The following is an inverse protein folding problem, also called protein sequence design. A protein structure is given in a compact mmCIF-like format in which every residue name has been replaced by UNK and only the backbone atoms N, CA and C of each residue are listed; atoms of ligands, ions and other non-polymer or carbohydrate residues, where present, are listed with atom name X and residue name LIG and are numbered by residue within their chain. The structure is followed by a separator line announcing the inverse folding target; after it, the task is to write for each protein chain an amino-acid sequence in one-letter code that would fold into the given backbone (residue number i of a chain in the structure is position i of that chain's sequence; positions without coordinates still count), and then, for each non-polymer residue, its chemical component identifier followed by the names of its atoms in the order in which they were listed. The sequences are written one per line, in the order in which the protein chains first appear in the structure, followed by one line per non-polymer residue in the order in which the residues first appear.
data_IF_318298666024
#
_entry.id   IF_318298666024
#
_cell.length_a   1.000
_cell.length_b   1.000
_cell.length_c   1.000
_cell.angle_alpha   90.00
_cell.angle_beta   90.00
_cell.angle_gamma   90.00
#
_symmetry.space_group_name_H-M   'P 1'
#
loop_
_entity.id
_entity.type
_entity.pdbx_description
1 polymer ?
#
# COMPACT_ATOMS: atom_id res chain seq x y z
N UNK A 1 20.05 15.57 4.13
CA UNK A 1 18.73 15.65 4.50
C UNK A 1 18.10 14.46 4.72
N UNK A 2 17.59 14.07 5.57
CA UNK A 2 16.58 12.71 5.28
C UNK A 2 15.14 13.39 4.88
N UNK A 3 14.92 13.10 3.83
CA UNK A 3 13.15 13.09 4.07
C UNK A 3 12.66 11.54 4.32
N UNK A 4 11.89 11.63 5.36
CA UNK A 4 11.05 10.95 5.59
C UNK A 4 10.26 10.08 4.71
N UNK A 5 10.66 8.85 4.56
CA UNK A 5 9.41 8.35 3.37
C UNK A 5 7.97 8.52 3.73
N UNK A 6 7.59 8.02 5.53
CA UNK A 6 6.15 8.50 5.73
C UNK A 6 5.73 9.08 5.66
N UNK A 7 6.33 10.64 6.16
CA UNK A 7 5.53 11.81 6.41
C UNK A 7 6.04 12.28 4.76
N UNK A 8 6.45 11.96 3.99
CA UNK A 8 6.73 12.69 2.51
C UNK A 8 5.58 11.80 1.87
N UNK A 9 5.54 10.59 1.91
CA UNK A 9 4.10 10.46 1.26
C UNK A 9 2.67 10.18 2.01
N UNK A 10 2.74 10.53 2.70
CA UNK A 10 1.88 10.55 3.57
C UNK A 10 0.93 12.14 3.17
N UNK A 11 2.35 13.08 3.09
CA UNK A 11 1.88 14.83 2.88
C UNK A 11 1.43 14.68 1.74
N UNK A 12 2.22 13.54 0.45
CA UNK A 12 1.57 13.61 -0.75
C UNK A 12 0.18 12.97 -0.83
N UNK A 13 -0.06 11.75 -0.61
CA UNK A 13 -1.28 11.14 -0.22
C UNK A 13 -2.79 12.44 0.42
N UNK A 14 -2.72 13.15 0.95
CA UNK A 14 -3.32 14.45 1.65
C UNK A 14 -3.58 15.36 0.55
N UNK A 15 -2.49 15.81 -0.76
CA UNK A 15 -2.19 16.96 -1.87
C UNK A 15 -3.04 16.10 -2.53
N UNK A 16 -2.94 15.36 -3.19
CA UNK A 16 -3.42 14.85 -4.24
C UNK A 16 -4.79 14.99 -5.04
N UNK A 17 -5.89 15.39 -4.10
CA UNK A 17 -7.02 16.09 -4.37
C UNK A 17 -6.75 17.30 -4.95
N UNK A 18 -5.69 18.03 -4.44
CA UNK A 18 -5.25 19.72 -5.00
C UNK A 18 -4.60 19.54 -6.53
N UNK A 19 -4.36 18.69 -7.16
CA UNK A 19 -3.60 18.14 -8.47
C UNK A 19 -4.41 18.97 -9.40
N UNK A 20 -3.20 19.47 -10.87
CA UNK A 20 -3.70 20.05 -11.13
C UNK A 20 -4.62 21.67 -10.94
N UNK A 21 -3.73 21.50 -9.86
CA UNK A 21 -4.89 23.85 -9.33
C UNK A 21 -3.56 24.56 -9.51
N UNK A 22 -4.11 25.39 -9.93
CA UNK A 22 -3.28 26.88 -10.66
C UNK A 22 -2.95 27.87 -9.26
N UNK A 23 -3.39 27.34 -7.56
CA UNK A 23 -3.60 27.60 -6.90
C UNK A 23 -1.66 27.95 -6.53
N UNK A 24 -1.10 29.15 -6.56
CA UNK A 24 -0.17 29.23 -5.53
C UNK A 24 0.05 29.44 -4.22
N UNK A 25 1.27 28.83 -3.21
CA UNK A 25 1.28 29.69 -1.94
C UNK A 25 2.17 29.81 -1.85
N UNK A 26 2.63 30.48 -0.89
CA UNK A 26 3.94 31.57 -0.37
C UNK A 26 4.30 29.98 0.98
N UNK A 27 5.53 29.92 0.91
CA UNK A 27 6.24 29.02 2.05
C UNK A 27 7.46 29.23 2.22
N UNK A 28 7.41 28.39 3.40
CA UNK A 28 9.26 28.93 4.08
C UNK A 28 10.15 27.89 3.07
N UNK A 29 10.78 28.04 2.56
CA UNK A 29 12.23 27.19 2.79
C UNK A 29 12.81 26.52 3.40
N UNK A 30 12.51 25.27 4.61
CA UNK A 30 13.18 25.36 6.10
C UNK A 30 14.57 24.67 5.99
N UNK A 31 15.24 25.11 4.35
CA UNK A 31 16.87 24.77 4.02
C UNK A 31 17.06 25.46 4.18
N UNK A 32 16.94 26.72 3.08
CA UNK A 32 17.46 28.45 3.03
C UNK A 32 16.79 29.43 3.67
N UNK A 33 15.32 29.40 4.16
CA UNK A 33 15.09 29.91 5.41
C UNK A 33 14.22 31.45 4.02
N UNK A 34 14.24 31.24 3.20
CA UNK A 34 13.89 32.01 2.40
C UNK A 34 12.20 31.59 1.55
N UNK A 35 11.33 32.87 1.65
CA UNK A 35 10.22 32.52 0.81
C UNK A 35 9.90 32.17 -0.74
N UNK A 36 9.49 31.57 -1.13
CA UNK A 36 9.49 30.27 -2.25
C UNK A 36 7.69 31.27 -2.20
N UNK A 37 7.41 30.70 -3.55
CA UNK A 37 5.60 30.83 -4.45
C UNK A 37 5.23 29.65 -4.98
N UNK A 38 5.38 28.43 -4.64
CA UNK A 38 5.07 26.64 -5.40
C UNK A 38 3.27 26.79 -5.31
N UNK A 39 2.91 26.05 -6.52
CA UNK A 39 1.87 25.49 -6.80
C UNK A 39 2.16 24.08 -6.09
N UNK A 40 0.90 23.14 -5.95
CA UNK A 40 0.71 21.77 -5.25
C UNK A 40 1.78 20.66 -6.00
N UNK A 41 1.57 21.05 -6.97
CA UNK A 41 2.52 20.22 -8.07
C UNK A 41 3.58 20.34 -8.32
N UNK A 42 4.57 21.62 -8.21
CA UNK A 42 6.08 21.75 -8.17
C UNK A 42 6.12 20.99 -6.88
N UNK A 43 5.43 21.16 -5.47
CA UNK A 43 5.66 20.56 -4.49
C UNK A 43 5.97 18.93 -4.60
N UNK A 44 5.24 18.52 -5.24
CA UNK A 44 4.90 16.86 -5.39
C UNK A 44 5.68 16.36 -6.43
N UNK A 45 6.04 17.19 -7.31
CA UNK A 45 7.03 16.50 -8.10
C UNK A 45 8.52 16.27 -7.89
N UNK A 46 9.02 17.74 -6.32
CA UNK A 46 10.42 17.26 -5.72
C UNK A 46 10.15 16.31 -5.04
N UNK A 47 9.09 16.04 -4.25
CA UNK A 47 8.81 15.06 -3.02
C UNK A 47 8.67 13.64 -3.83
N UNK A 48 8.28 13.86 -4.82
CA UNK A 48 8.51 12.24 -5.54
C UNK A 48 10.15 11.65 -5.91
N UNK A 49 10.76 13.39 -6.47
CA UNK A 49 12.10 12.80 -6.53
C UNK A 49 13.08 12.67 -5.79
N UNK A 50 12.70 13.23 -4.58
CA UNK A 50 13.18 12.76 -3.48
C UNK A 50 12.30 11.55 -2.86
N UNK A 51 11.27 10.88 -2.91
CA UNK A 51 10.83 9.70 -2.35
C UNK A 51 11.62 8.41 -3.35
N UNK A 52 12.02 8.83 -4.91
CA UNK A 52 12.61 7.87 -5.70
C UNK A 52 14.35 7.50 -5.49
N UNK A 53 14.81 8.47 -4.72
CA UNK A 53 16.15 8.33 -4.17
C UNK A 53 15.86 7.95 -3.00
N UNK A 54 15.43 7.42 -2.48
CA UNK A 54 15.05 6.80 -1.36
C UNK A 54 14.64 4.79 -1.70
N UNK A 55 14.25 4.66 -3.14
CA UNK A 55 13.98 3.53 -3.12
C UNK A 55 15.33 2.35 -3.19
N UNK A 56 15.29 1.38 -3.06
CA UNK A 56 16.10 0.17 -2.75
C UNK A 56 16.59 -0.98 -4.16
N UNK A 57 17.37 -1.27 -4.01
CA UNK A 57 17.65 -1.80 -5.81
C UNK A 57 16.30 -3.37 -5.90
N UNK A 58 15.91 -3.75 -4.75
CA UNK A 58 14.79 -4.39 -4.50
C UNK A 58 13.19 -4.29 -4.66
N UNK A 59 13.35 -2.57 -4.76
CA UNK A 59 12.33 -2.16 -4.80
C UNK A 59 11.21 -1.83 -3.54
N UNK A 60 12.05 -2.13 -2.87
CA UNK A 60 11.25 -1.31 -1.23
C UNK A 60 11.98 0.14 -1.07
N UNK A 61 11.19 0.60 0.25
CA UNK A 61 11.77 2.09 0.53
C UNK A 61 12.55 1.82 1.71
N UNK A 62 14.01 2.82 1.57
CA UNK A 62 14.58 2.96 3.04
C UNK A 62 14.40 3.88 3.30
N UNK A 63 14.01 3.69 5.02
CA UNK A 63 13.46 5.45 5.88
C UNK A 63 14.25 4.91 7.15
N UNK A 64 15.27 5.92 7.40
CA UNK A 64 16.70 5.87 8.57
C UNK A 64 17.35 4.94 8.13
N UNK A 65 17.77 4.70 6.61
CA UNK A 65 19.06 3.14 6.63
C UNK A 65 18.34 1.85 6.81
N UNK A 66 16.62 1.21 6.85
CA UNK A 66 16.32 0.66 7.07
C UNK A 66 15.55 0.51 5.74
N UNK A 67 15.26 -0.82 5.45
CA UNK A 67 14.11 -1.05 4.20
C UNK A 67 12.64 -1.65 5.33
N UNK A 68 11.58 -0.79 5.26
CA UNK A 68 10.70 -1.52 5.86
C UNK A 68 8.80 -1.32 5.02
N UNK A 69 8.18 -2.34 5.53
CA UNK A 69 6.68 -2.79 4.78
C UNK A 69 6.27 -1.43 4.66
N UNK A 70 6.06 -0.81 6.18
CA UNK A 70 4.74 0.44 6.24
C UNK A 70 5.88 1.67 4.99
N UNK A 71 6.81 2.00 4.80
CA UNK A 71 7.32 3.33 4.14
C UNK A 71 7.10 2.84 2.54
N UNK A 72 7.07 1.55 2.14
CA UNK A 72 6.70 0.77 1.11
C UNK A 72 5.67 1.23 0.52
N UNK A 73 4.54 0.92 1.50
CA UNK A 73 3.30 0.44 1.49
C UNK A 73 2.85 2.46 1.46
N UNK A 74 4.01 3.30 1.92
CA UNK A 74 2.97 4.78 2.10
C UNK A 74 3.35 5.02 0.52
N UNK A 75 4.55 5.26 0.57
CA UNK A 75 5.16 4.99 -0.87
C UNK A 75 4.01 4.77 -2.25
N UNK A 76 3.55 3.32 -2.37
CA UNK A 76 2.75 2.85 -2.92
C UNK A 76 1.60 3.62 -3.44
N UNK A 77 1.12 4.01 -2.10
CA UNK A 77 -0.61 4.73 -1.72
C UNK A 77 -0.51 6.30 -2.39
N UNK A 78 0.97 6.79 -2.09
CA UNK A 78 1.12 7.93 -2.40
C UNK A 78 1.05 7.79 -3.92
N UNK A 79 1.92 7.40 -4.75
CA UNK A 79 1.64 7.07 -6.30
C UNK A 79 0.70 7.11 -6.84
N UNK A 80 -0.26 5.61 -6.08
CA UNK A 80 -1.30 5.45 -6.31
C UNK A 80 -2.32 7.03 -6.46
N UNK A 81 -2.59 7.61 -5.62
CA UNK A 81 -2.80 8.83 -5.15
C UNK A 81 -3.02 10.27 -6.00
N UNK A 82 -1.56 9.96 -6.58
CA UNK A 82 -1.23 11.09 -8.15
C UNK A 82 -1.39 10.42 -9.21
N UNK A 83 -2.54 9.21 -9.29
CA UNK A 83 -2.68 8.41 -10.72
C UNK A 83 -1.07 7.94 -11.49
N UNK A 84 -0.28 8.04 -10.47
CA UNK A 84 1.25 7.44 -11.35
C UNK A 84 0.97 6.00 -11.07
N UNK A 85 1.17 5.04 -11.80
CA UNK A 85 1.46 3.33 -12.22
C UNK A 85 2.87 2.98 -11.64
N UNK A 86 2.65 2.50 -10.93
CA UNK A 86 3.64 1.51 -9.99
C UNK A 86 4.55 0.66 -11.02
N UNK A 87 4.01 0.30 -11.96
CA UNK A 87 4.73 -1.06 -12.77
C UNK A 87 5.66 -0.30 -13.65
N UNK A 88 5.18 1.12 -14.36
CA UNK A 88 5.57 1.69 -15.60
C UNK A 88 6.01 3.39 -14.95
N UNK A 89 6.29 4.02 -14.13
CA UNK A 89 6.78 4.79 -13.81
C UNK A 89 8.44 4.46 -13.15
N UNK A 90 9.17 5.24 -14.59
CA UNK A 90 10.64 4.86 -14.83
C UNK A 90 11.13 5.17 -13.15
N UNK A 91 10.79 6.13 -12.86
CA UNK A 91 11.10 7.22 -11.60
C UNK A 91 11.05 5.70 -10.15
N UNK A 92 10.22 5.11 -10.16
CA UNK A 92 10.10 4.10 -9.15
C UNK A 92 10.25 2.49 -9.91
N UNK A 93 11.17 2.33 -10.51
CA UNK A 93 11.59 0.78 -10.88
C UNK A 93 13.12 1.29 -10.87
N UNK A 94 13.70 0.12 -9.79
CA UNK A 94 14.97 0.46 -9.43
C UNK A 94 15.60 -1.51 -9.29
N UNK A 95 17.04 -1.37 -10.71
CA UNK A 95 17.27 -2.85 -11.00
C UNK A 95 15.92 -3.90 -11.77
N UNK A 96 15.08 -3.24 -11.97
CA UNK A 96 14.03 -3.54 -12.59
C UNK A 96 12.76 -4.56 -11.48
N UNK A 97 13.21 -3.83 -10.36
CA UNK A 97 12.08 -4.11 -9.80
C UNK A 97 10.90 -2.82 -8.97
N UNK A 98 10.24 -2.95 -8.70
CA UNK A 98 8.91 -1.68 -8.92
C UNK A 98 8.84 -1.67 -6.97
N UNK A 99 7.57 -1.14 -6.51
CA UNK A 99 7.37 -1.25 -5.22
C UNK A 99 6.61 -1.98 -4.68
N UNK A 100 6.00 -2.96 -5.75
CA UNK A 100 5.40 -4.46 -5.23
C UNK A 100 6.34 -5.57 -5.20
N UNK A 101 7.34 -5.11 -5.91
CA UNK A 101 8.04 -6.16 -5.82
C UNK A 101 9.18 -5.78 -4.37
N UNK A 102 9.17 -4.95 -3.90
CA UNK A 102 9.45 -4.42 -2.70
C UNK A 102 9.03 -4.69 -1.82
N UNK A 103 7.35 -4.45 -1.92
CA UNK A 103 6.36 -5.36 -1.07
C UNK A 103 5.81 -6.49 -0.53
N UNK A 104 6.44 -7.19 -1.41
CA UNK A 104 6.38 -8.66 -1.58
C UNK A 104 7.54 -9.41 -0.86
N UNK A 105 8.78 -8.72 -0.03
CA UNK A 105 9.78 -9.33 0.33
C UNK A 105 9.41 -9.17 1.85
N UNK A 106 8.65 -8.45 2.53
CA UNK A 106 7.88 -8.58 3.29
C UNK A 106 6.95 -9.61 3.69
N UNK A 107 6.41 -10.22 2.96
CA UNK A 107 4.73 -11.36 3.18
C UNK A 107 6.08 -12.44 3.71
N UNK A 108 5.04 -12.79 4.54
CA UNK A 108 5.25 -14.05 5.27
C UNK A 108 4.02 -15.22 4.31
N UNK A 109 4.89 -16.63 4.60
CA UNK A 109 3.96 -17.61 3.79
C UNK A 109 2.30 -17.80 4.37
N UNK A 110 2.24 -17.22 5.55
CA UNK A 110 1.17 -17.20 6.25
C UNK A 110 0.27 -16.03 6.11
N UNK A 111 1.14 -15.03 5.01
CA UNK A 111 0.05 -13.95 4.98
C UNK A 111 0.22 -13.05 5.82
N UNK A 112 1.38 -13.02 6.84
CA UNK A 112 1.30 -11.84 7.46
C UNK A 112 2.43 -10.70 6.96
N UNK A 113 2.52 -9.67 7.21
CA UNK A 113 4.04 -9.27 6.86
C UNK A 113 4.54 -8.83 8.10
N UNK A 114 5.92 -8.59 7.60
CA UNK A 114 6.86 -8.81 8.45
C UNK A 114 7.08 -6.84 9.07
N UNK A 115 8.15 -6.49 9.53
CA UNK A 115 8.75 -4.96 10.17
C UNK A 115 9.36 -4.47 8.66
N UNK A 116 10.62 -4.90 8.75
CA UNK A 116 11.60 -4.73 8.05
C UNK A 116 12.97 -6.21 7.90
N UNK A 117 13.13 -5.58 7.14
CA UNK A 117 14.10 -6.44 6.19
C UNK A 117 15.47 -6.50 6.82
N UNK A 118 16.07 -5.93 7.64
CA UNK A 118 17.97 -4.86 7.83
C UNK A 118 17.70 -5.53 9.37
N UNK A 119 17.21 -5.86 9.94
CA UNK A 119 17.42 -6.26 11.71
C UNK A 119 18.73 -7.64 11.48
N UNK A 120 19.42 -7.51 13.15
CA UNK A 120 19.88 -7.96 13.41
C UNK A 120 19.63 -9.53 13.38
N UNK A 121 18.28 -9.93 13.73
CA UNK A 121 17.54 -11.13 13.81
C UNK A 121 16.67 -10.89 12.14
N UNK A 122 15.97 -12.05 11.66
CA UNK A 122 15.50 -12.29 11.12
C UNK A 122 13.55 -12.16 11.46
N UNK A 123 13.40 -11.54 11.04
CA UNK A 123 11.55 -11.38 11.37
C UNK A 123 10.99 -12.60 10.94
N UNK A 124 10.52 -13.45 11.46
CA UNK A 124 9.62 -14.96 11.39
C UNK A 124 8.00 -14.16 11.63
N UNK A 125 7.56 -13.24 12.29
CA UNK A 125 6.64 -13.32 13.07
C UNK A 125 5.54 -12.11 12.44
N UNK A 126 4.22 -12.02 11.58
CA UNK A 126 3.62 -10.83 11.25
C UNK A 126 3.59 -9.70 12.40
N UNK A 127 4.04 -8.77 11.66
CA UNK A 127 3.69 -7.45 12.38
C UNK A 127 2.46 -6.94 12.34
N UNK A 128 1.41 -6.08 13.05
CA UNK A 128 0.20 -5.72 13.34
C UNK A 128 0.36 -4.78 12.15
N UNK A 129 1.25 -3.47 12.46
CA UNK A 129 1.52 -1.92 12.01
C UNK A 129 1.81 -2.61 10.67
N UNK A 130 2.47 -3.14 10.16
CA UNK A 130 3.14 -3.69 9.18
C UNK A 130 2.02 -3.86 8.22
N UNK A 131 1.42 -4.86 8.67
CA UNK A 131 -0.47 -5.78 8.04
C UNK A 131 -1.13 -4.53 7.38
N UNK A 132 -1.65 -3.45 8.26
CA UNK A 132 -2.63 -2.91 7.74
C UNK A 132 -1.59 -1.45 7.13
N UNK A 133 -0.90 -1.48 7.54
CA UNK A 133 0.02 -0.45 6.19
C UNK A 133 0.00 -0.83 5.04
N UNK A 134 0.35 -2.45 4.69
CA UNK A 134 0.20 -2.97 3.36
C UNK A 134 -0.94 -2.90 2.84
N UNK A 135 -2.23 -3.36 3.80
CA UNK A 135 -3.13 -3.46 3.23
C UNK A 135 -3.50 -1.97 2.35
N UNK A 136 -3.60 -0.75 2.82
CA UNK A 136 -3.20 0.91 2.20
C UNK A 136 -2.60 0.90 0.86
N UNK A 137 -1.21 0.37 0.82
CA UNK A 137 -0.77 0.44 -0.15
C UNK A 137 -1.41 -0.48 -1.29
N UNK A 138 -1.70 -1.40 -1.48
CA UNK A 138 -1.78 -2.81 -2.06
C UNK A 138 -3.45 -1.94 -2.58
N UNK A 139 -4.67 -1.87 -1.60
CA UNK A 139 -5.80 -1.16 -2.02
C UNK A 139 -5.56 -0.15 -2.54
N UNK A 140 -4.88 0.97 -2.57
CA UNK A 140 -4.70 1.46 -3.62
C UNK A 140 -4.43 1.78 -4.72
N UNK A 141 -2.95 0.71 -5.09
CA UNK A 141 -2.75 0.28 -6.35
C UNK A 141 -3.63 -0.38 -6.84
N UNK A 142 -4.81 -1.38 -6.55
CA UNK A 142 -5.50 -1.60 -6.72
C UNK A 142 -6.58 -1.42 -7.47
N UNK A 143 -7.14 -0.26 -6.60
CA UNK A 143 -8.14 0.94 -6.86
C UNK A 143 -7.99 1.87 -8.32
N UNK A 144 -6.50 2.03 -7.89
CA UNK A 144 -6.17 2.78 -9.67
C UNK A 144 -6.00 1.60 -10.58
N UNK A 145 -5.74 0.79 -10.11
CA UNK A 145 -5.96 -0.70 -11.76
C UNK A 145 -7.31 -0.37 -11.83
N UNK A 146 -8.12 -0.81 -11.44
CA UNK A 146 -9.25 -0.52 -11.78
C UNK A 146 -9.75 0.67 -12.15
N UNK A 147 -9.41 1.62 -11.88
CA UNK A 147 -10.23 2.82 -12.56
C UNK A 147 -11.27 4.00 -11.57
N UNK A 148 -10.68 3.60 -9.75
CA UNK A 148 -11.72 3.79 -8.79
C UNK A 148 -11.11 5.07 -8.45
N UNK A 149 -11.99 5.41 -7.54
CA UNK A 149 -11.03 6.81 -6.87
C UNK A 149 -9.76 6.32 -5.94
N UNK A 150 -9.63 7.14 -5.49
CA UNK A 150 -8.04 6.77 -4.53
C UNK A 150 -9.07 6.38 -3.53
N UNK A 151 -8.00 6.11 -2.36
CA UNK A 151 -8.46 5.08 -1.27
C UNK A 151 -8.76 5.61 -0.34
N UNK A 152 -8.97 6.69 -0.06
CA UNK A 152 -9.60 7.97 0.57
C UNK A 152 -10.93 8.73 -0.27
N UNK A 153 -10.76 8.60 -1.13
CA UNK A 153 -11.78 9.06 -1.82
C UNK A 153 -13.45 8.03 -2.03
N UNK A 154 -13.90 7.51 -1.20
CA UNK A 154 -15.06 6.69 -1.45
C UNK A 154 -15.97 6.85 -1.90
N UNK A 155 -16.35 8.08 -2.69
CA UNK A 155 -17.67 8.32 -3.31
C UNK A 155 -18.16 7.43 -4.27
N UNK A 156 -16.89 6.97 -5.09
CA UNK A 156 -17.63 6.07 -6.11
C UNK A 156 -17.98 4.20 -5.24
N UNK A 157 -17.87 4.47 -3.98
CA UNK A 157 -17.68 2.42 -3.28
C UNK A 157 -19.65 2.59 -3.00
N UNK A 158 -19.97 1.78 -3.30
CA UNK A 158 -21.37 1.15 -2.78
C UNK A 158 -21.74 1.34 -1.53
N UNK A 159 -22.79 1.63 -1.57
CA UNK A 159 -23.48 1.85 -0.22
C UNK A 159 -23.98 1.09 0.42
N UNK A 160 -23.61 0.27 1.24
CA UNK A 160 -24.11 -0.83 2.24
C UNK A 160 -24.79 -0.21 2.84
N UNK A 161 -26.51 -1.34 2.61
CA UNK A 161 -28.22 -0.62 3.34
C UNK A 161 -27.46 -1.11 4.97
N UNK A 162 -28.05 -1.02 5.42
CA UNK A 162 -28.16 -0.66 6.99
C UNK A 162 -28.52 -2.34 7.72
N UNK A 163 -29.67 -3.04 6.41
CA UNK A 163 -30.30 -4.56 6.29
C UNK A 163 -29.04 -5.09 6.29
N UNK A 164 -27.68 -4.78 5.37
CA UNK A 164 -26.48 -5.79 4.67
C UNK A 164 -25.71 -5.43 6.04
N UNK A 165 -25.57 -4.34 6.65
CA UNK A 165 -25.08 -4.43 7.82
C UNK A 165 -25.08 -5.50 8.59
N UNK A 166 -25.99 -5.17 8.91
CA UNK A 166 -27.04 -6.15 10.06
C UNK A 166 -26.63 -7.64 10.04
N UNK A 167 -26.92 -7.93 8.71
CA UNK A 167 -27.02 -9.38 8.14
C UNK A 167 -25.47 -9.95 7.84
N UNK A 168 -24.46 -8.85 7.77
CA UNK A 168 -23.15 -9.25 7.88
C UNK A 168 -22.59 -9.03 9.51
N UNK A 169 -23.29 -8.37 10.02
CA UNK A 169 -22.71 -8.41 11.46
C UNK A 169 -23.53 -9.77 12.34
N UNK A 170 -24.77 -10.15 11.94
CA UNK A 170 -25.40 -11.75 12.53
C UNK A 170 -24.47 -12.53 11.98
N UNK A 171 -23.42 -12.61 10.61
CA UNK A 171 -22.82 -13.68 10.73
C UNK A 171 -21.46 -13.83 11.29
N UNK A 172 -21.19 -12.49 11.67
CA UNK A 172 -19.79 -12.53 12.59
C UNK A 172 -20.37 -13.34 13.92
N UNK A 173 -19.14 -14.34 14.33
CA UNK A 173 -19.37 -14.96 15.49
C UNK A 173 -19.88 -13.78 17.14
N UNK A 174 -20.69 -14.06 17.64
CA UNK A 174 -20.96 -13.23 18.98
C UNK A 174 -19.82 -12.90 19.30
N UNK A 175 -19.61 -11.73 19.46
CA UNK A 175 -18.43 -11.53 19.96
C UNK A 175 -19.38 -10.62 21.62
N UNK A 176 -19.62 -11.47 22.46
CA UNK A 176 -20.53 -11.68 23.74
C UNK A 176 -19.67 -10.22 24.27
N UNK A 177 -20.24 -9.06 24.09
CA UNK A 177 -20.17 -8.19 24.94
C UNK A 177 -20.32 -8.77 26.33
N UNK A 178 -19.31 -8.82 27.23
CA UNK A 178 -18.73 -9.03 28.28
C UNK A 178 -19.56 -7.75 29.10
N UNK A 179 -20.99 -7.43 29.23
CA UNK A 179 -21.59 -6.42 30.61
C UNK A 179 -20.91 -6.79 31.77
N UNK A 180 -20.38 -6.98 32.06
CA UNK A 180 -19.89 -6.87 33.64
C UNK A 180 -18.68 -6.40 34.07
N UNK A 181 -18.79 -5.63 34.69
CA UNK A 181 -17.62 -4.83 35.31
C UNK A 181 -16.49 -5.69 35.65
N UNK A 182 -15.62 -5.28 35.17
CA UNK A 182 -14.34 -6.40 35.12
C UNK A 182 -13.86 -6.59 36.82
N UNK A 183 -14.23 -7.24 37.10
CA UNK A 183 -13.92 -7.95 38.51
C UNK A 183 -12.41 -9.01 38.51
N UNK A 184 -11.70 -9.22 37.46
CA UNK A 184 -10.74 -9.85 37.16
C UNK A 184 -9.64 -9.63 38.15
N UNK A 185 -8.50 -10.11 38.22
CA UNK A 185 -7.12 -9.80 38.37
C UNK A 185 -6.55 -9.03 37.54
N UNK A 186 -5.12 -8.36 37.23
CA UNK A 186 -4.49 -8.03 36.52
C UNK A 186 -4.05 -9.17 35.54
N UNK A 187 -3.64 -9.73 35.55
CA UNK A 187 -3.38 -11.34 34.89
C UNK A 187 -4.74 -11.92 34.07
N UNK A 188 -5.55 -12.26 34.64
CA UNK A 188 -7.11 -12.32 33.92
C UNK A 188 -7.46 -11.14 32.73
N UNK A 189 -6.77 -10.05 32.91
CA UNK A 189 -7.55 -8.47 32.24
C UNK A 189 -6.19 -8.95 30.76
N UNK A 190 -5.07 -8.87 31.42
CA UNK A 190 -3.80 -8.82 30.76
C UNK A 190 -3.90 -10.01 29.71
N UNK A 191 -4.42 -11.69 29.94
CA UNK A 191 -4.55 -12.71 29.21
C UNK A 191 -6.14 -12.63 28.15
N UNK A 192 -7.08 -11.66 28.97
CA UNK A 192 -8.15 -11.12 27.72
C UNK A 192 -8.33 -10.69 26.87
N UNK A 193 -7.03 -9.18 26.80
CA UNK A 193 -6.59 -8.12 26.19
C UNK A 193 -5.63 -9.20 25.15
N UNK A 194 -4.65 -10.41 25.47
CA UNK A 194 -4.22 -10.59 24.63
C UNK A 194 -4.94 -11.36 23.66
N UNK A 195 -6.22 -12.40 24.24
CA UNK A 195 -6.63 -13.31 23.87
C UNK A 195 -7.45 -12.49 22.80
N UNK A 196 -8.21 -11.07 23.29
CA UNK A 196 -8.73 -10.00 22.16
C UNK A 196 -8.09 -9.95 20.97
N UNK A 197 -6.79 -9.48 21.17
CA UNK A 197 -6.08 -8.85 20.23
C UNK A 197 -5.80 -10.15 19.45
N UNK A 198 -5.28 -11.19 19.68
CA UNK A 198 -4.86 -12.10 19.17
C UNK A 198 -6.15 -13.11 17.60
N UNK A 199 -7.57 -12.65 18.26
CA UNK A 199 -9.11 -12.99 17.20
C UNK A 199 -8.96 -11.42 16.81
N UNK A 200 -8.64 -10.54 16.80
CA UNK A 200 -8.40 -9.14 15.73
C UNK A 200 -7.69 -9.24 14.86
N UNK A 201 -6.24 -9.56 15.23
CA UNK A 201 -5.32 -9.55 14.50
C UNK A 201 -5.16 -10.88 13.42
N UNK A 202 -6.05 -12.07 14.03
CA UNK A 202 -6.46 -13.16 13.03
C UNK A 202 -7.34 -12.48 11.80
N UNK A 203 -8.55 -12.00 12.17
CA UNK A 203 -9.55 -11.30 11.43
C UNK A 203 -8.76 -10.78 10.20
N UNK A 204 -8.05 -9.50 10.94
CA UNK A 204 -7.10 -8.85 10.01
C UNK A 204 -6.56 -9.38 8.81
N UNK A 205 -5.60 -10.64 9.28
CA UNK A 205 -4.46 -11.45 9.05
C UNK A 205 -5.45 -12.54 7.80
N UNK A 206 -6.66 -12.81 8.01
CA UNK A 206 -7.76 -13.29 7.37
C UNK A 206 -7.82 -12.07 5.76
N UNK A 207 -8.40 -11.08 6.22
CA UNK A 207 -8.74 -10.40 5.58
C UNK A 207 -7.84 -9.60 4.45
N UNK A 208 -6.61 -9.43 4.93
CA UNK A 208 -4.80 -9.03 4.44
C UNK A 208 -4.78 -10.31 3.48
N UNK A 209 -4.78 -11.69 3.89
CA UNK A 209 -4.74 -12.78 2.59
C UNK A 209 -5.87 -13.06 1.21
N UNK A 210 -7.14 -12.69 1.83
CA UNK A 210 -8.30 -12.50 0.66
C UNK A 210 -7.48 -11.68 -0.35
N UNK A 211 -7.59 -10.11 0.13
CA UNK A 211 -7.25 -9.26 -1.02
C UNK A 211 -5.82 -9.70 -1.42
N UNK A 212 -4.25 -10.13 -1.43
CA UNK A 212 -3.60 -10.70 -1.36
C UNK A 212 -3.17 -11.93 -2.43
N UNK A 213 -4.18 -12.88 -2.20
CA UNK A 213 -5.15 -14.01 -3.13
C UNK A 213 -5.41 -13.24 -4.42
N UNK A 214 -6.56 -12.36 -4.45
CA UNK A 214 -7.15 -11.88 -5.10
C UNK A 214 -6.65 -11.10 -6.39
N UNK A 215 -5.36 -10.31 -5.69
CA UNK A 215 -4.56 -9.37 -6.66
C UNK A 215 -3.63 -10.38 -6.94
N UNK A 216 -3.11 -11.57 -6.65
CA UNK A 216 -1.97 -12.51 -7.11
C UNK A 216 -2.53 -12.98 -8.65
N UNK A 217 -3.77 -13.30 -8.20
CA UNK A 217 -5.06 -14.24 -9.38
C UNK A 217 -5.34 -12.95 -10.35
N UNK A 218 -4.98 -11.61 -9.89
CA UNK A 218 -5.42 -10.54 -11.35
C UNK A 218 -4.26 -10.46 -11.84
N UNK A 219 -3.18 -10.23 -11.21
CA UNK A 219 -1.57 -10.74 -12.09
C UNK A 219 -1.54 -11.84 -12.63
N UNK A 220 -1.36 -12.81 -12.36
CA UNK A 220 -1.28 -14.00 -13.06
C UNK A 220 -2.20 -14.06 -14.87
N UNK A 221 -3.62 -13.55 -14.32
CA UNK A 221 -4.18 -13.09 -15.51
C UNK A 221 -3.84 -12.39 -16.48
N UNK A 222 -3.16 -10.93 -15.80
CA UNK A 222 -2.82 -10.14 -17.06
C UNK A 222 -1.82 -10.77 -17.26
N UNK A 223 -0.90 -11.55 -16.81
CA UNK A 223 0.30 -12.45 -17.65
C UNK A 223 0.26 -13.07 -18.04
N UNK A 224 -0.76 -13.96 -18.24
CA UNK A 224 -1.46 -14.88 -19.41
C UNK A 224 -1.98 -14.12 -20.63
N UNK A 225 -2.26 -13.01 -20.31
CA UNK A 225 -3.21 -12.21 -21.25
C UNK A 225 -2.21 -11.61 -22.68
N UNK A 226 -0.57 -11.17 -21.32
CA UNK A 226 0.41 -10.37 -22.31
C UNK A 226 0.69 -11.76 -23.23
N UNK A 227 1.51 -12.80 -22.49
CA UNK A 227 1.72 -14.01 -23.08
C UNK A 227 0.98 -14.23 -23.97
N UNK A 228 -0.28 -14.12 -24.35
CA UNK A 228 -1.24 -14.81 -25.50
C UNK A 228 -0.79 -13.93 -26.42
N UNK A 229 -1.09 -12.42 -26.10
CA UNK A 229 -0.72 -11.33 -26.89
C UNK A 229 0.77 -11.55 -27.70
N UNK A 230 1.62 -11.51 -27.10
CA UNK A 230 2.99 -11.75 -27.64
C UNK A 230 3.04 -13.58 -28.53
N UNK A 231 2.78 -14.41 -27.89
CA UNK A 231 2.77 -15.43 -29.20
C UNK A 231 1.62 -15.36 -30.14
N UNK A 232 0.56 -14.22 -30.18
CA UNK A 232 -0.34 -13.78 -31.39
C UNK A 232 0.46 -13.03 -32.08
N UNK A 233 1.47 -11.78 -31.95
CA UNK A 233 2.16 -11.08 -32.70
C UNK A 233 3.07 -12.08 -33.20
N UNK A 234 3.53 -13.21 -32.85
CA UNK A 234 4.82 -13.87 -33.42
C UNK A 234 4.37 -15.13 -34.61
N UNK A 235 3.00 -15.26 -34.58
CA UNK A 235 2.69 -16.34 -35.57
C UNK A 235 2.17 -15.06 -36.89
N UNK A 236 2.22 -13.80 -36.49
CA UNK A 236 1.48 -13.04 -37.94
C UNK A 236 2.80 -12.61 -38.79
N UNK A 237 4.12 -13.22 -38.05
CA UNK A 237 5.60 -12.59 -39.25
C UNK A 237 6.14 -13.68 -39.78
N UNK A 238 5.22 -15.03 -39.66
CA UNK A 238 5.71 -16.29 -40.65
C UNK A 238 5.02 -15.97 -42.03
N UNK A 239 4.31 -15.44 -42.43
CA UNK A 239 3.77 -15.32 -43.92
C UNK A 239 4.11 -14.44 -45.22
N UNK A 240 4.73 -13.95 -44.56
CA UNK A 240 5.89 -13.16 -46.28
C UNK A 240 7.04 -13.47 -46.86
N UNK A 241 7.48 -14.84 -46.89
CA UNK A 241 8.09 -15.04 -47.86
C UNK A 241 8.01 -16.27 -48.36
N UNK A 242 7.13 -15.82 -49.37
CA UNK A 242 7.22 -16.85 -50.63
C UNK A 242 6.55 -16.04 -52.11
N UNK A 243 7.74 -15.28 -52.33
CA UNK A 243 7.55 -14.82 -53.96
C UNK A 243 9.05 -14.97 -54.99
#
# INVERSE_FOLDING_TARGET
DPSDVDLTSMTLTALAPYQGQDKTYTVVNIVTNEEETVTVDEVAEQAFACLSKLQSSDGSMLTYGARTSESTSWAMLALASWGKDIYTDEDFIQDGNNLLDGQKAFALPDGGMIHGLDGDEEETTGNNMAGYQALYGLEAVYRYKEGQNRLFDLTDAETVSEDEIQAAGEKLPELKAQDQADTRSGEEVEEAVNNRTLYLTAAIAAAVVLVVVIFLAALLKDGKRKKKAAEAMDDDDTDDDEW
#
